data_IF_221656249663
#
_entry.id   IF_221656249663
#
_cell.length_a   1.000
_cell.length_b   1.000
_cell.length_c   1.000
_cell.angle_alpha   90.00
_cell.angle_beta   90.00
_cell.angle_gamma   90.00
#
_symmetry.space_group_name_H-M   'P 1'
#
loop_
_entity.id
_entity.type
_entity.pdbx_description
1 polymer ?
#
# COMPACT_ATOMS: atom_id res chain seq x y z
N UNK A 1 -15.55 -19.44 26.07
CA UNK A 1 -16.47 -20.50 26.43
C UNK A 1 -17.06 -20.50 24.74
N UNK A 2 -16.78 -21.89 24.72
CA UNK A 2 -17.30 -22.05 23.16
C UNK A 2 -19.15 -22.12 22.93
N UNK A 3 -19.52 -21.91 22.11
CA UNK A 3 -21.05 -21.45 22.31
C UNK A 3 -21.59 -22.85 22.62
N UNK A 4 -22.69 -22.94 23.13
CA UNK A 4 -23.32 -24.69 23.73
C UNK A 4 -24.63 -24.39 23.01
N UNK A 5 -25.64 -25.25 23.01
CA UNK A 5 -27.13 -25.46 22.79
C UNK A 5 -27.84 -24.02 23.54
N UNK A 6 -28.10 -23.97 24.56
CA UNK A 6 -28.45 -23.26 25.57
C UNK A 6 -27.98 -21.87 25.69
N UNK A 7 -26.13 -21.27 25.50
CA UNK A 7 -25.63 -20.38 25.81
C UNK A 7 -24.64 -20.14 24.65
N UNK A 8 -25.12 -19.15 23.79
CA UNK A 8 -24.57 -18.50 22.65
C UNK A 8 -25.07 -16.72 22.89
N UNK A 9 -24.15 -16.20 22.35
CA UNK A 9 -24.69 -14.64 22.73
C UNK A 9 -25.72 -14.13 21.34
N UNK A 10 -25.28 -14.76 19.72
CA UNK A 10 -25.87 -14.34 18.69
C UNK A 10 -26.33 -15.68 18.04
N UNK A 11 -27.66 -15.53 17.51
CA UNK A 11 -28.19 -16.78 16.73
C UNK A 11 -29.13 -16.17 15.27
N UNK A 12 -28.63 -16.82 14.36
CA UNK A 12 -28.90 -16.95 13.04
C UNK A 12 -29.82 -18.18 12.16
N UNK A 13 -30.27 -17.45 11.44
CA UNK A 13 -31.17 -18.97 10.79
C UNK A 13 -30.90 -18.66 9.04
N UNK A 14 -30.25 -20.03 8.89
CA UNK A 14 -30.27 -20.02 7.17
C UNK A 14 -30.66 -21.32 6.91
N UNK A 15 -30.85 -21.08 5.30
CA UNK A 15 -31.29 -19.61 4.66
C UNK A 15 -32.53 -19.02 5.43
N UNK A 16 -31.68 -17.59 4.89
CA UNK A 16 -32.86 -16.05 5.49
C UNK A 16 -34.40 -16.02 4.66
N UNK A 17 -35.69 -16.71 5.22
CA UNK A 17 -36.33 -16.47 4.39
C UNK A 17 -37.12 -15.00 3.63
N UNK A 18 -36.64 -14.45 4.62
CA UNK A 18 -37.29 -12.94 4.78
C UNK A 18 -36.93 -12.21 3.74
N UNK A 19 -36.04 -12.88 3.08
CA UNK A 19 -35.81 -12.49 2.07
C UNK A 19 -35.90 -12.75 0.66
N UNK A 20 -37.36 -12.20 0.38
CA UNK A 20 -38.34 -12.44 -0.64
C UNK A 20 -38.80 -11.60 -1.64
N UNK A 21 -38.58 -11.44 -2.67
CA UNK A 21 -38.69 -10.31 -3.99
C UNK A 21 -39.47 -9.14 -3.76
N UNK A 22 -39.29 -8.16 -3.55
CA UNK A 22 -40.04 -6.97 -4.50
C UNK A 22 -39.24 -6.09 -5.59
N UNK A 23 -37.87 -6.81 -6.06
CA UNK A 23 -36.91 -5.52 -7.02
C UNK A 23 -36.94 -6.52 -8.07
N UNK A 24 -37.29 -6.48 -8.90
CA UNK A 24 -37.25 -6.77 -10.49
C UNK A 24 -35.65 -7.25 -10.88
N UNK A 25 -34.51 -6.98 -9.82
CA UNK A 25 -33.11 -6.42 -10.60
C UNK A 25 -32.19 -7.43 -9.52
N UNK A 26 -32.34 -8.21 -9.25
CA UNK A 26 -31.35 -9.05 -8.32
C UNK A 26 -31.47 -10.97 -9.24
N UNK A 27 -30.03 -11.17 -9.37
CA UNK A 27 -30.01 -12.18 -9.86
C UNK A 27 -30.39 -13.28 -8.98
N UNK A 28 -30.60 -14.50 -10.03
CA UNK A 28 -30.50 -15.90 -9.01
C UNK A 28 -29.60 -16.09 -8.06
N UNK A 29 -27.92 -15.95 -8.75
CA UNK A 29 -26.86 -16.26 -7.97
C UNK A 29 -26.79 -15.62 -6.82
N UNK A 30 -27.34 -14.19 -7.01
CA UNK A 30 -27.27 -13.20 -5.29
C UNK A 30 -28.35 -13.65 -4.61
N UNK A 31 -29.29 -13.94 -4.63
CA UNK A 31 -30.44 -14.23 -3.95
C UNK A 31 -30.02 -15.88 -3.03
N UNK A 32 -29.28 -16.73 -3.79
CA UNK A 32 -29.11 -17.54 -3.40
C UNK A 32 -27.90 -17.05 -2.32
N UNK A 33 -26.83 -16.09 -2.23
CA UNK A 33 -25.79 -15.67 -1.99
C UNK A 33 -26.67 -14.87 -0.41
N UNK A 34 -27.28 -13.88 -0.89
CA UNK A 34 -27.93 -13.70 0.03
C UNK A 34 -28.67 -13.62 1.68
N UNK A 35 -29.86 -15.32 0.81
CA UNK A 35 -30.22 -15.95 1.58
C UNK A 35 -29.07 -16.89 2.68
N UNK A 36 -27.94 -17.25 1.99
CA UNK A 36 -27.23 -18.02 3.37
C UNK A 36 -25.95 -16.94 3.51
N UNK A 37 -25.74 -15.51 3.58
CA UNK A 37 -25.10 -14.57 4.26
C UNK A 37 -25.72 -14.02 5.59
N UNK A 38 -25.05 -13.78 6.59
CA UNK A 38 -25.34 -13.43 7.80
C UNK A 38 -24.73 -11.73 8.16
N UNK A 39 -24.90 -10.59 8.33
CA UNK A 39 -24.34 -9.55 8.40
C UNK A 39 -24.48 -9.31 9.81
N UNK A 40 -23.12 -9.51 10.40
CA UNK A 40 -23.14 -8.87 12.11
C UNK A 40 -22.69 -7.15 11.75
N UNK A 41 -23.76 -6.59 12.42
CA UNK A 41 -23.55 -4.76 12.80
C UNK A 41 -22.50 -4.57 13.16
N UNK A 42 -21.72 -3.18 13.34
CA UNK A 42 -21.03 -2.74 14.56
C UNK A 42 -21.15 -2.97 15.77
N UNK A 43 -22.60 -1.97 16.64
CA UNK A 43 -23.24 -2.66 17.38
C UNK A 43 -23.80 -4.08 18.23
N UNK A 44 -22.91 -5.24 17.35
CA UNK A 44 -23.05 -6.71 17.99
C UNK A 44 -21.68 -6.96 18.45
N UNK A 45 -20.70 -6.40 18.09
CA UNK A 45 -18.95 -6.88 18.13
C UNK A 45 -18.61 -6.33 19.39
N UNK A 46 -18.00 -6.85 20.45
CA UNK A 46 -16.98 -6.97 21.51
C UNK A 46 -15.85 -6.23 21.26
N UNK A 47 -15.61 -5.67 20.01
CA UNK A 47 -14.40 -5.04 20.09
C UNK A 47 -13.30 -6.33 19.37
N UNK A 48 -12.28 -6.27 19.70
CA UNK A 48 -10.65 -6.54 19.02
C UNK A 48 -10.79 -8.41 19.89
N UNK A 49 -11.05 -9.22 19.32
CA UNK A 49 -11.25 -10.34 19.75
C UNK A 49 -11.23 -11.96 19.06
N UNK A 50 -11.35 -12.83 20.13
CA UNK A 50 -11.68 -14.04 19.39
C UNK A 50 -13.04 -14.32 19.28
N UNK A 51 -13.78 -14.55 17.55
CA UNK A 51 -14.75 -15.02 17.90
C UNK A 51 -15.18 -16.47 17.68
N UNK A 52 -15.84 -17.34 18.22
CA UNK A 52 -16.51 -18.69 17.85
C UNK A 52 -17.84 -19.08 17.08
N UNK A 53 -17.62 -19.26 16.17
CA UNK A 53 -18.99 -19.30 15.45
C UNK A 53 -19.32 -21.00 15.41
N UNK A 54 -20.60 -21.44 15.77
CA UNK A 54 -21.36 -22.70 15.76
C UNK A 54 -22.14 -22.91 14.76
N UNK A 55 -21.95 -24.34 14.07
CA UNK A 55 -22.89 -24.21 13.06
C UNK A 55 -24.19 -25.77 13.79
N UNK A 56 -24.84 -25.27 13.88
CA UNK A 56 -25.75 -26.61 13.90
C UNK A 56 -27.06 -26.67 12.89
N UNK A 57 -27.48 -27.49 12.50
CA UNK A 57 -28.61 -28.32 11.48
C UNK A 57 -30.06 -28.18 12.49
N UNK A 58 -30.32 -27.20 12.00
CA UNK A 58 -31.75 -27.31 12.54
C UNK A 58 -33.22 -28.61 12.53
N UNK A 59 -33.51 -28.73 11.41
CA UNK A 59 -34.23 -29.81 11.02
C UNK A 59 -33.92 -30.15 9.47
N UNK A 60 -34.22 -31.54 9.36
CA UNK A 60 -34.23 -32.10 8.34
C UNK A 60 -35.19 -32.91 7.84
N UNK A 61 -35.53 -33.09 6.43
CA UNK A 61 -36.80 -33.32 5.63
C UNK A 61 -36.80 -34.66 5.34
N UNK A 62 -36.17 -34.96 6.16
CA UNK A 62 -35.98 -36.60 5.97
C UNK A 62 -35.46 -36.79 7.40
N UNK A 63 -36.40 -38.45 7.80
CA UNK A 63 -35.99 -39.04 9.21
C UNK A 63 -34.81 -39.66 8.92
N UNK A 64 -33.92 -39.12 9.40
CA UNK A 64 -32.15 -39.51 9.80
C UNK A 64 -31.98 -39.37 10.94
N UNK A 65 -31.03 -40.50 11.73
CA UNK A 65 -30.78 -40.37 12.18
C UNK A 65 -29.58 -39.52 12.43
N UNK A 66 -30.00 -38.17 13.07
CA UNK A 66 -29.19 -37.28 13.53
C UNK A 66 -27.77 -37.43 14.08
N UNK A 67 -27.44 -38.41 14.16
CA UNK A 67 -25.90 -39.13 15.35
C UNK A 67 -24.91 -39.26 14.15
N UNK A 68 -24.92 -39.43 12.69
CA UNK A 68 -24.34 -39.62 11.79
C UNK A 68 -24.12 -38.89 10.10
N UNK A 69 -24.63 -37.80 10.63
CA UNK A 69 -24.17 -36.96 8.93
C UNK A 69 -23.02 -35.94 9.47
N UNK A 70 -21.96 -36.29 8.43
CA UNK A 70 -20.75 -35.63 8.24
C UNK A 70 -21.04 -34.30 7.27
N UNK A 71 -21.60 -33.10 7.45
CA UNK A 71 -22.15 -32.00 6.74
C UNK A 71 -20.53 -31.55 6.47
N UNK A 72 -20.36 -31.58 4.99
CA UNK A 72 -19.36 -30.49 5.12
C UNK A 72 -19.83 -29.16 4.61
N UNK A 73 -19.21 -28.12 5.34
CA UNK A 73 -19.55 -26.75 4.92
C UNK A 73 -18.43 -25.64 4.72
N UNK A 74 -18.48 -24.52 3.59
CA UNK A 74 -17.48 -23.49 3.19
C UNK A 74 -17.73 -22.39 4.19
N UNK A 75 -17.42 -21.76 5.22
CA UNK A 75 -17.20 -20.03 5.70
C UNK A 75 -16.40 -19.52 4.90
N UNK A 76 -17.07 -18.40 4.30
CA UNK A 76 -16.31 -17.42 3.93
C UNK A 76 -16.15 -16.06 4.65
N UNK A 77 -15.53 -15.07 5.03
CA UNK A 77 -15.64 -14.30 5.56
C UNK A 77 -15.15 -12.73 5.14
N UNK A 78 -15.77 -11.73 4.99
CA UNK A 78 -15.72 -10.32 4.66
C UNK A 78 -16.13 -9.03 5.22
N UNK A 79 -15.56 -8.33 4.97
CA UNK A 79 -16.24 -6.91 6.19
C UNK A 79 -16.45 -5.81 5.11
N UNK A 80 -17.71 -5.45 4.73
CA UNK A 80 -17.91 -4.34 4.39
C UNK A 80 -18.37 -3.20 5.22
N UNK A 81 -18.30 -2.03 4.22
CA UNK A 81 -18.41 -0.56 5.10
C UNK A 81 -18.76 0.14 4.19
N UNK A 82 -19.79 0.89 4.24
CA UNK A 82 -20.03 2.02 3.82
C UNK A 82 -19.28 3.40 4.68
N UNK A 83 -18.54 4.41 3.39
CA UNK A 83 -18.18 5.27 3.95
C UNK A 83 -18.67 7.14 3.26
N UNK A 84 -18.79 7.88 3.34
CA UNK A 84 -17.80 9.51 2.71
C UNK A 84 -17.19 10.25 2.99
N UNK A 85 -16.66 11.12 2.13
CA UNK A 85 -15.93 11.77 1.83
C UNK A 85 -16.08 12.97 2.82
N UNK A 86 -15.41 13.26 3.97
CA UNK A 86 -15.65 14.31 4.87
C UNK A 86 -14.96 15.52 4.59
N UNK A 87 -15.08 16.92 4.09
CA UNK A 87 -15.00 17.67 3.18
C UNK A 87 -14.21 18.38 4.13
N UNK A 88 -14.81 18.76 5.61
CA UNK A 88 -14.58 19.19 6.34
C UNK A 88 -13.60 18.91 7.27
N UNK A 89 -12.98 17.65 7.39
CA UNK A 89 -12.25 17.04 8.09
C UNK A 89 -10.96 16.09 7.67
N UNK A 90 -11.33 16.29 5.92
CA UNK A 90 -10.45 16.00 5.16
C UNK A 90 -10.08 14.55 5.44
N UNK A 91 -11.03 13.65 5.45
CA UNK A 91 -11.25 11.94 6.14
C UNK A 91 -12.85 11.59 5.72
N UNK A 92 -12.23 10.19 5.62
CA UNK A 92 -13.22 8.99 5.37
C UNK A 92 -14.12 8.93 6.67
N UNK A 93 -15.15 9.24 6.57
CA UNK A 93 -16.61 9.15 7.30
C UNK A 93 -17.34 8.09 7.43
N UNK A 94 -17.76 7.40 8.16
CA UNK A 94 -19.25 6.57 8.56
C UNK A 94 -20.64 7.24 8.88
N UNK A 95 -20.04 8.36 9.51
CA UNK A 95 -21.52 9.10 10.25
C UNK A 95 -22.62 9.18 9.07
N UNK A 96 -23.95 8.09 9.79
CA UNK A 96 -25.13 8.35 8.66
C UNK A 96 -25.06 7.14 7.73
N UNK A 97 -24.66 6.93 7.32
CA UNK A 97 -24.03 5.42 6.63
C UNK A 97 -23.88 3.90 7.32
N UNK A 98 -25.15 3.35 6.94
CA UNK A 98 -24.89 1.65 6.72
C UNK A 98 -25.19 0.59 5.95
N UNK A 99 -25.05 -0.03 6.25
CA UNK A 99 -24.39 -1.33 5.25
C UNK A 99 -25.91 -2.07 4.95
N UNK A 100 -26.70 -1.93 3.99
CA UNK A 100 -27.88 -2.93 4.07
C UNK A 100 -27.71 -4.19 3.88
N UNK A 101 -28.80 -4.59 3.73
CA UNK A 101 -29.23 -6.28 3.74
C UNK A 101 -29.06 -7.24 2.36
N UNK A 102 -29.31 -6.23 1.40
CA UNK A 102 -28.49 -6.38 -0.15
C UNK A 102 -27.28 -6.52 -0.13
N UNK A 103 -26.38 -6.53 0.73
CA UNK A 103 -24.98 -6.24 0.38
C UNK A 103 -24.18 -8.20 -0.18
N UNK A 104 -23.41 -8.46 -1.06
CA UNK A 104 -22.89 -9.46 -1.77
C UNK A 104 -21.51 -9.39 -1.60
N UNK A 105 -21.07 -10.30 -1.97
CA UNK A 105 -19.70 -9.97 -2.29
C UNK A 105 -18.96 -9.36 -3.65
N UNK A 106 -20.09 -9.05 -4.39
CA UNK A 106 -20.05 -8.28 -5.68
C UNK A 106 -20.22 -6.86 -5.77
N UNK A 107 -21.36 -6.84 -4.68
CA UNK A 107 -22.01 -5.50 -4.52
C UNK A 107 -22.58 -4.75 -3.10
N UNK A 108 -22.06 -3.84 -2.00
CA UNK A 108 -22.45 -3.27 -1.49
C UNK A 108 -23.49 -2.58 -1.16
N UNK A 109 -24.69 -2.76 -0.68
CA UNK A 109 -26.01 -1.57 -0.60
C UNK A 109 -25.20 -0.94 0.49
N UNK A 110 -25.41 0.24 0.47
CA UNK A 110 -24.88 1.87 1.11
C UNK A 110 -26.40 2.69 1.41
N UNK A 111 -26.83 2.69 3.06
CA UNK A 111 -28.01 3.07 2.98
C UNK A 111 -27.43 4.36 4.20
N UNK A 112 -27.58 5.42 3.08
CA UNK A 112 -27.03 6.65 3.96
C UNK A 112 -28.11 8.22 4.12
N UNK A 113 -27.99 8.49 5.04
CA UNK A 113 -29.03 9.68 5.50
C UNK A 113 -28.42 10.98 4.79
N UNK A 114 -27.88 10.79 4.07
CA UNK A 114 -27.08 12.46 3.34
C UNK A 114 -26.42 12.10 2.14
N UNK A 115 -27.07 12.68 1.34
CA UNK A 115 -26.11 13.58 0.16
C UNK A 115 -24.97 13.95 -0.28
N UNK A 116 -23.84 12.94 -0.34
CA UNK A 116 -22.50 12.75 -0.39
C UNK A 116 -21.71 11.80 -1.40
N UNK A 117 -20.62 12.47 -1.87
CA UNK A 117 -19.76 11.51 -2.33
C UNK A 117 -19.64 10.03 -1.72
N UNK A 118 -20.61 9.14 -1.63
CA UNK A 118 -19.83 7.71 -1.04
C UNK A 118 -19.18 6.78 -1.73
N UNK A 119 -18.54 6.18 -1.08
CA UNK A 119 -17.87 4.98 -1.56
C UNK A 119 -17.82 3.49 -0.26
N UNK A 120 -18.00 2.54 -0.93
CA UNK A 120 -18.23 1.52 -0.05
C UNK A 120 -16.19 0.72 -0.17
N UNK A 121 -15.62 0.35 0.79
CA UNK A 121 -14.77 -0.08 1.21
C UNK A 121 -15.27 -2.26 1.67
N UNK A 122 -14.37 -2.57 1.30
CA UNK A 122 -14.35 -4.28 1.18
C UNK A 122 -12.81 -4.76 1.78
N UNK A 123 -12.91 -5.08 3.33
CA UNK A 123 -12.04 -5.52 3.44
C UNK A 123 -11.55 -7.08 3.59
N UNK A 124 -10.65 -7.86 3.12
CA UNK A 124 -10.59 -9.25 2.81
C UNK A 124 -9.53 -9.42 3.40
N UNK A 125 -9.25 -10.31 4.85
CA UNK A 125 -8.44 -10.50 6.26
C UNK A 125 -7.59 -11.13 4.83
N UNK A 126 -6.10 -10.72 5.09
CA UNK A 126 -5.31 -11.11 4.27
C UNK A 126 -4.87 -12.88 4.74
N UNK A 127 -4.47 -13.66 4.22
CA UNK A 127 -4.21 -15.09 4.68
C UNK A 127 -3.19 -15.03 5.61
N UNK A 128 -3.43 -15.48 6.61
CA UNK A 128 -1.69 -15.29 7.54
C UNK A 128 -0.80 -15.98 7.57
N UNK A 129 0.07 -15.37 7.32
CA UNK A 129 1.33 -15.96 6.74
C UNK A 129 1.88 -16.71 8.20
N UNK A 130 1.93 -17.75 8.14
CA UNK A 130 2.52 -18.94 9.45
C UNK A 130 4.01 -18.87 9.06
N UNK A 131 5.14 -18.06 9.78
CA UNK A 131 6.12 -18.50 9.35
C UNK A 131 6.68 -19.57 9.71
N UNK A 132 7.05 -20.16 10.81
CA UNK A 132 6.92 -21.68 11.46
C UNK A 132 6.41 -22.38 10.20
N UNK A 133 5.35 -22.51 9.31
CA UNK A 133 5.60 -23.50 8.34
C UNK A 133 6.64 -22.63 7.05
N UNK A 134 6.60 -21.31 6.97
CA UNK A 134 7.26 -21.47 5.76
C UNK A 134 8.76 -22.02 6.01
N UNK A 135 9.57 -21.61 6.98
CA UNK A 135 10.49 -21.81 7.89
C UNK A 135 10.77 -23.68 7.49
N UNK A 136 9.70 -24.02 7.62
CA UNK A 136 9.40 -25.81 7.71
C UNK A 136 9.61 -26.02 6.30
N UNK A 137 9.02 -24.95 5.48
CA UNK A 137 8.99 -25.35 3.89
C UNK A 137 10.33 -25.03 3.10
N UNK A 138 11.89 -24.19 4.21
CA UNK A 138 13.07 -23.97 3.48
C UNK A 138 13.53 -25.44 3.70
N UNK A 139 13.14 -26.16 4.69
CA UNK A 139 14.08 -27.12 4.83
C UNK A 139 14.20 -27.74 3.29
N UNK A 140 12.68 -27.97 2.27
CA UNK A 140 13.03 -28.52 1.28
C UNK A 140 13.24 -27.63 0.11
N UNK A 141 14.16 -26.70 0.47
CA UNK A 141 14.83 -25.84 -0.81
C UNK A 141 14.78 -26.53 -1.89
N UNK A 142 15.28 -27.71 -2.24
CA UNK A 142 15.37 -28.11 -3.56
C UNK A 142 14.39 -28.51 -4.24
N UNK A 143 13.13 -28.28 -3.90
CA UNK A 143 11.87 -28.86 -4.31
C UNK A 143 11.09 -27.99 -5.14
N UNK A 144 11.73 -26.54 -4.35
CA UNK A 144 11.58 -24.83 -5.39
C UNK A 144 12.61 -24.02 -5.74
N UNK A 145 14.25 -25.13 -5.77
CA UNK A 145 15.34 -23.96 -6.30
C UNK A 145 15.07 -23.65 -7.48
N UNK A 146 14.46 -23.53 -8.00
CA UNK A 146 13.89 -23.01 -9.62
C UNK A 146 14.02 -21.34 -9.15
N UNK A 147 12.63 -21.09 -8.36
CA UNK A 147 11.75 -19.68 -7.70
C UNK A 147 12.81 -18.99 -6.52
N UNK A 148 13.50 -20.49 -5.58
CA UNK A 148 14.73 -19.29 -5.15
C UNK A 148 15.92 -19.14 -5.42
N UNK A 149 16.54 -19.91 -6.74
CA UNK A 149 17.62 -19.43 -7.16
C UNK A 149 17.71 -17.74 -7.98
N UNK A 150 16.00 -17.65 -8.75
CA UNK A 150 15.53 -16.72 -9.14
C UNK A 150 15.85 -15.24 -8.54
N UNK A 151 15.14 -15.41 -7.33
CA UNK A 151 14.86 -14.48 -6.31
C UNK A 151 16.30 -14.01 -6.10
N UNK A 152 17.19 -14.52 -5.26
CA UNK A 152 18.54 -14.84 -5.25
C UNK A 152 19.34 -14.29 -6.20
N UNK A 153 19.04 -14.43 -7.70
CA UNK A 153 19.88 -13.84 -8.97
C UNK A 153 19.29 -12.04 -8.82
N UNK A 154 17.92 -12.35 -8.47
CA UNK A 154 17.07 -10.52 -8.87
C UNK A 154 17.81 -9.71 -7.80
N UNK A 155 17.96 -10.17 -6.54
CA UNK A 155 18.36 -9.53 -5.32
C UNK A 155 19.98 -9.09 -5.23
N UNK A 156 20.75 -9.94 -5.92
CA UNK A 156 21.95 -9.73 -5.93
C UNK A 156 21.96 -8.65 -7.28
N UNK A 157 21.60 -8.96 -8.45
CA UNK A 157 21.69 -7.49 -9.45
C UNK A 157 21.05 -6.15 -8.65
N UNK A 158 19.76 -5.82 -8.20
CA UNK A 158 19.81 -5.31 -6.94
C UNK A 158 20.19 -5.18 -6.23
N UNK A 159 21.45 -5.52 -5.06
CA UNK A 159 23.01 -5.29 -4.92
C UNK A 159 23.42 -4.15 -5.02
N UNK A 160 24.11 -5.04 -6.80
CA UNK A 160 25.03 -4.58 -7.20
C UNK A 160 24.71 -3.17 -8.01
N UNK A 161 23.29 -2.90 -8.56
CA UNK A 161 22.87 -1.55 -8.94
C UNK A 161 22.79 -0.94 -8.14
N UNK A 162 21.74 -1.18 -6.46
CA UNK A 162 22.26 0.01 -5.40
C UNK A 162 23.24 0.45 -5.07
N UNK A 163 24.47 -0.56 -5.40
CA UNK A 163 26.22 -0.09 -4.85
C UNK A 163 26.60 0.61 -5.60
N UNK A 164 26.37 0.85 -7.16
CA UNK A 164 27.24 1.41 -8.34
C UNK A 164 25.52 2.79 -7.96
N UNK A 165 24.76 3.14 -7.98
CA UNK A 165 24.04 3.99 -7.90
C UNK A 165 24.26 4.78 -6.74
N UNK A 166 24.79 4.17 -5.22
CA UNK A 166 25.07 5.33 -4.43
C UNK A 166 26.78 5.58 -4.45
N UNK A 167 27.26 5.23 -5.75
CA UNK A 167 28.52 5.35 -5.78
C UNK A 167 28.63 6.60 -7.05
N UNK A 168 27.81 6.38 -7.62
CA UNK A 168 27.40 7.84 -8.40
C UNK A 168 26.63 8.91 -7.53
N UNK A 169 25.78 8.67 -7.05
CA UNK A 169 25.54 10.02 -6.03
C UNK A 169 26.05 10.26 -5.12
N UNK A 170 27.22 9.74 -4.83
CA UNK A 170 28.29 10.81 -4.06
C UNK A 170 29.31 11.53 -4.97
N UNK A 171 29.81 11.04 -6.04
CA UNK A 171 30.66 11.90 -7.07
C UNK A 171 29.16 12.54 -7.77
N UNK A 172 27.96 12.72 -7.69
CA UNK A 172 27.56 13.74 -8.43
C UNK A 172 27.67 15.11 -7.13
N UNK A 173 27.19 14.51 -5.48
CA UNK A 173 27.63 15.45 -4.60
C UNK A 173 28.90 16.45 -4.71
N UNK A 174 29.80 15.85 -5.40
CA UNK A 174 31.04 16.77 -5.51
C UNK A 174 30.98 17.94 -6.77
N UNK A 175 30.34 17.39 -7.43
CA UNK A 175 29.46 17.96 -9.01
C UNK A 175 29.14 19.42 -8.64
N UNK A 176 28.39 18.97 -7.42
CA UNK A 176 26.92 20.10 -6.93
C UNK A 176 27.65 21.13 -5.76
N UNK A 177 28.91 20.83 -5.37
CA UNK A 177 29.58 21.52 -4.36
C UNK A 177 30.30 23.26 -5.21
N UNK A 178 30.16 24.10 -4.63
CA UNK A 178 30.62 25.29 -5.15
C UNK A 178 32.16 25.49 -4.28
N UNK A 179 33.20 25.10 -5.63
CA UNK A 179 34.81 24.79 -5.72
C UNK A 179 35.48 26.43 -5.44
N UNK A 180 36.04 27.20 -4.07
CA UNK A 180 36.62 28.23 -4.26
C UNK A 180 37.71 28.67 -5.47
N UNK A 181 37.63 29.56 -5.95
CA UNK A 181 38.79 29.91 -6.72
C UNK A 181 40.16 29.77 -5.69
N UNK A 182 41.79 29.51 -6.50
CA UNK A 182 42.76 29.14 -6.38
C UNK A 182 43.34 30.30 -5.44
N UNK A 183 42.80 31.14 -5.73
CA UNK A 183 43.11 32.66 -5.32
C UNK A 183 42.52 33.24 -4.35
N UNK A 184 40.91 32.46 -4.03
CA UNK A 184 40.53 32.91 -2.79
C UNK A 184 40.70 32.98 -1.61
N UNK A 185 40.96 33.85 -1.04
CA UNK A 185 40.95 33.72 0.70
C UNK A 185 40.19 34.16 1.45
N UNK A 186 40.04 33.32 2.68
CA UNK A 186 39.47 33.53 3.39
C UNK A 186 38.79 34.97 4.48
N UNK A 187 39.72 36.14 3.99
CA UNK A 187 39.41 37.39 4.37
C UNK A 187 39.39 38.18 3.76
N UNK A 188 39.07 37.87 2.47
CA UNK A 188 38.32 38.41 0.86
C UNK A 188 36.95 38.90 1.97
N UNK A 189 36.71 40.63 1.46
CA UNK A 189 35.47 41.05 2.07
C UNK A 189 34.04 41.29 1.03
N UNK A 190 34.38 40.30 0.11
CA UNK A 190 33.24 40.14 -0.80
C UNK A 190 33.33 38.92 -1.87
N UNK A 191 32.51 38.24 -1.42
CA UNK A 191 32.37 36.70 -2.21
C UNK A 191 31.46 36.39 -2.95
N UNK A 192 31.63 36.33 -4.35
CA UNK A 192 30.45 35.75 -5.47
C UNK A 192 31.07 34.24 -6.08
N UNK A 193 29.39 34.29 -5.78
CA UNK A 193 28.64 32.74 -6.23
C UNK A 193 28.53 33.21 -7.97
N UNK A 194 29.72 32.08 -8.92
CA UNK A 194 29.67 32.31 -10.40
C UNK A 194 29.25 31.09 -10.78
N UNK A 195 28.11 31.23 -11.65
CA UNK A 195 27.65 29.69 -12.25
C UNK A 195 27.92 30.17 -13.61
N UNK A 196 28.65 28.93 -14.55
CA UNK A 196 29.40 28.90 -15.98
C UNK A 196 28.04 28.28 -16.66
N UNK A 197 27.69 28.39 -17.62
CA UNK A 197 26.51 27.55 -18.43
C UNK A 197 27.21 27.39 -19.78
N UNK A 198 27.36 26.28 -20.06
CA UNK A 198 27.78 26.03 -21.59
C UNK A 198 26.44 25.21 -22.13
N UNK A 199 26.51 25.07 -23.38
CA UNK A 199 25.24 24.53 -24.28
C UNK A 199 25.13 23.20 -23.78
N UNK A 200 23.80 23.00 -24.32
CA UNK A 200 23.29 21.61 -24.00
C UNK A 200 23.58 20.38 -24.53
N UNK A 201 24.31 20.49 -26.35
CA UNK A 201 25.05 19.62 -27.26
C UNK A 201 25.73 18.63 -26.15
N UNK A 202 26.13 17.82 -27.32
CA UNK A 202 27.62 16.89 -27.04
C UNK A 202 28.87 17.77 -27.35
N UNK A 203 29.74 17.58 -26.54
CA UNK A 203 30.80 18.04 -26.67
C UNK A 203 30.62 19.92 -26.73
N UNK A 204 29.91 20.42 -25.95
CA UNK A 204 29.41 21.80 -25.64
C UNK A 204 30.23 22.65 -24.59
N UNK A 205 31.83 21.49 -23.50
CA UNK A 205 32.17 21.76 -22.71
C UNK A 205 33.54 22.05 -23.68
N UNK A 206 34.79 22.75 -22.74
CA UNK A 206 35.71 23.36 -23.30
C UNK A 206 36.66 22.80 -22.23
N UNK A 207 38.14 22.52 -22.83
CA UNK A 207 39.38 22.34 -22.03
C UNK A 207 40.27 23.23 -22.09
N UNK A 208 39.70 24.59 -22.46
CA UNK A 208 40.71 25.92 -23.03
C UNK A 208 40.86 26.39 -21.02
N UNK A 209 41.52 27.10 -20.77
CA UNK A 209 42.60 27.78 -19.43
C UNK A 209 41.38 29.27 -19.11
N UNK A 210 40.26 29.19 -18.75
CA UNK A 210 38.88 29.88 -18.84
C UNK A 210 39.30 31.00 -17.49
N UNK A 211 39.49 32.23 -17.61
CA UNK A 211 39.82 33.61 -16.66
C UNK A 211 38.91 34.21 -17.12
N UNK A 212 38.79 35.45 -16.16
CA UNK A 212 37.53 36.48 -16.10
C UNK A 212 37.72 37.97 -15.29
N UNK A 213 37.47 38.89 -15.56
CA UNK A 213 38.05 40.12 -14.87
C UNK A 213 36.30 40.70 -14.43
N UNK A 214 35.97 40.74 -13.24
CA UNK A 214 34.93 41.18 -12.60
C UNK A 214 35.37 42.96 -12.87
N UNK A 215 34.66 43.85 -13.70
CA UNK A 215 34.73 45.49 -13.11
C UNK A 215 33.48 46.26 -12.79
N UNK A 216 33.90 46.69 -11.55
CA UNK A 216 33.08 47.61 -10.37
C UNK A 216 33.46 48.97 -11.11
N UNK A 217 32.42 50.07 -10.00
CA UNK A 217 32.56 51.40 -10.28
C UNK A 217 34.21 52.03 -10.03
N UNK A 218 34.47 51.53 -8.89
CA UNK A 218 35.51 52.13 -7.89
C UNK A 218 36.67 51.05 -8.19
N UNK A 219 36.72 50.07 -8.72
CA UNK A 219 37.67 49.21 -9.29
C UNK A 219 37.20 47.74 -10.27
N UNK A 220 38.65 46.87 -10.51
CA UNK A 220 38.37 46.05 -11.08
C UNK A 220 38.72 44.26 -9.85
N UNK A 221 38.33 43.33 -10.39
CA UNK A 221 39.18 41.94 -9.25
C UNK A 221 40.72 41.68 -10.10
N UNK A 222 40.94 42.42 -10.77
CA UNK A 222 41.99 41.89 -11.75
C UNK A 222 41.69 40.36 -12.78
N UNK A 223 42.62 39.71 -12.74
CA UNK A 223 42.47 38.03 -14.19
C UNK A 223 42.10 37.36 -12.86
N UNK A 224 41.13 37.06 -12.96
CA UNK A 224 41.13 35.11 -12.07
C UNK A 224 40.32 34.46 -13.16
N UNK A 225 41.31 33.56 -12.42
CA UNK A 225 41.59 31.69 -13.01
C UNK A 225 40.57 30.86 -12.85
N UNK A 226 39.47 30.77 -13.84
CA UNK A 226 38.37 29.77 -13.23
C UNK A 226 38.84 28.20 -12.98
N UNK A 227 39.36 27.88 -11.32
CA UNK A 227 40.32 26.68 -11.30
C UNK A 227 40.18 26.78 -9.80
N UNK A 228 40.19 25.79 -9.25
CA UNK A 228 40.35 25.38 -7.50
C UNK A 228 41.58 25.06 -7.70
N UNK A 229 42.01 24.95 -8.58
CA UNK A 229 43.18 23.88 -8.67
C UNK A 229 43.46 22.10 -8.02
N UNK A 230 42.19 21.72 -8.18
CA UNK A 230 42.46 20.26 -7.52
C UNK A 230 41.38 19.74 -8.49
N UNK A 231 40.62 20.19 -9.38
CA UNK A 231 39.71 19.26 -10.40
C UNK A 231 40.11 19.68 -11.87
N UNK A 232 40.42 18.94 -12.82
CA UNK A 232 39.94 18.88 -14.30
C UNK A 232 39.00 18.08 -14.32
N UNK A 233 37.66 19.01 -13.91
CA UNK A 233 36.52 18.32 -14.40
C UNK A 233 36.47 17.80 -15.98
N UNK A 234 36.66 16.60 -16.51
CA UNK A 234 36.32 15.60 -18.03
C UNK A 234 34.58 15.93 -18.13
N UNK A 235 34.60 17.08 -18.54
CA UNK A 235 32.94 16.79 -19.40
C UNK A 235 32.24 16.48 -20.20
#
# INVERSE_FOLDING_TARGET
ESPTESKFNLLFILPNKTISTSTSDINLDDEYELRHTIFMPPNVHFGNGTYIIGVKLLNASTTMNLTEYNSSYTINMYVSKCQYWDEKRYMWSSDGCEVGALTTLKSTECLCRHLTTFGGDFYVPPNTIDFKTVFKKFKKLHENAAVFSTVLVIFGIYVIAAIWARRKDRQDLIKWTAAPLMDNLPIDAYHYLITVHTGVGKEAGTTSNISFVMSGESADSGVRKLSDGKIQVNF
#
